data_IF_874636424729
#
_entry.id   IF_874636424729
#
_cell.length_a   1.000
_cell.length_b   1.000
_cell.length_c   1.000
_cell.angle_alpha   90.00
_cell.angle_beta   90.00
_cell.angle_gamma   90.00
#
_symmetry.space_group_name_H-M   'P 1'
#
loop_
_entity.id
_entity.type
_entity.pdbx_description
1 polymer ?
#
# COMPACT_ATOMS: atom_id res chain seq x y z
N UNK A 1 -11.65 4.07 18.35
CA UNK A 1 -10.83 3.41 17.55
C UNK A 1 -10.31 4.16 16.16
N UNK A 2 -9.26 4.77 15.86
CA UNK A 2 -8.94 4.65 14.73
C UNK A 2 -8.89 3.55 13.70
N UNK A 3 -9.52 2.90 12.88
CA UNK A 3 -9.42 1.73 11.70
C UNK A 3 -8.63 1.88 10.39
N UNK A 4 -7.55 3.01 10.90
CA UNK A 4 -6.71 3.30 9.53
C UNK A 4 -5.20 2.71 10.33
N UNK A 5 -4.84 2.50 9.18
CA UNK A 5 -3.16 2.08 9.93
C UNK A 5 -2.72 1.60 8.65
N UNK A 6 -1.08 1.58 9.13
CA UNK A 6 -0.35 1.27 7.86
C UNK A 6 -0.18 -0.24 8.18
N UNK A 7 0.12 -1.40 8.23
CA UNK A 7 0.61 -2.67 7.61
C UNK A 7 2.01 -2.36 6.56
N UNK A 8 3.13 -3.15 7.72
CA UNK A 8 4.22 -3.33 6.87
C UNK A 8 4.86 -4.75 7.14
N UNK A 9 5.18 -5.64 6.24
CA UNK A 9 5.73 -6.49 6.49
C UNK A 9 6.91 -7.34 5.42
N UNK A 10 8.16 -7.56 5.95
CA UNK A 10 8.77 -8.37 5.57
C UNK A 10 9.20 -9.81 5.65
N UNK A 11 9.45 -10.96 4.74
CA UNK A 11 9.95 -12.01 4.97
C UNK A 11 11.21 -12.24 4.66
N UNK A 12 12.28 -12.40 5.23
CA UNK A 12 13.80 -12.53 5.14
C UNK A 12 14.03 -13.35 4.04
N UNK A 13 13.30 -14.72 4.10
CA UNK A 13 13.92 -15.79 3.57
C UNK A 13 13.26 -15.66 1.75
N UNK A 14 12.49 -15.05 1.93
CA UNK A 14 11.49 -14.71 0.24
C UNK A 14 11.92 -13.83 -0.33
N UNK A 15 12.54 -12.51 0.27
CA UNK A 15 12.49 -11.33 0.49
C UNK A 15 11.55 -10.28 0.16
N UNK A 16 9.82 -11.38 0.59
CA UNK A 16 8.88 -10.38 0.29
C UNK A 16 9.07 -9.35 1.02
N UNK A 17 8.46 -7.89 0.44
CA UNK A 17 7.98 -7.13 1.36
C UNK A 17 6.53 -6.58 0.83
N UNK A 18 5.49 -6.29 1.72
CA UNK A 18 4.27 -5.67 1.52
C UNK A 18 4.21 -4.28 2.49
N UNK A 19 3.41 -3.44 1.75
CA UNK A 19 3.07 -1.96 2.56
C UNK A 19 1.57 -2.11 2.16
N UNK A 20 0.82 -2.43 2.90
CA UNK A 20 -0.26 -1.82 2.88
C UNK A 20 -1.26 -0.76 3.88
N UNK A 21 -2.10 -0.07 2.94
CA UNK A 21 -3.27 1.02 3.69
C UNK A 21 -4.08 0.17 4.07
N UNK A 22 -4.68 -0.29 5.48
CA UNK A 22 -5.77 -0.62 5.99
C UNK A 22 -6.68 0.31 6.53
N UNK A 23 -7.92 0.10 6.15
CA UNK A 23 -9.42 0.65 6.61
C UNK A 23 -10.26 -0.01 6.79
N UNK A 24 -10.91 0.21 8.31
CA UNK A 24 -11.48 -1.13 8.46
C UNK A 24 -11.64 -2.61 8.09
N UNK A 25 -10.37 -3.24 8.38
CA UNK A 25 -9.75 -4.54 8.37
C UNK A 25 -9.33 -5.02 6.58
N UNK A 26 -9.82 -3.92 6.09
CA UNK A 26 -9.76 -4.20 4.56
C UNK A 26 -8.14 -3.14 3.47
N UNK A 27 -7.65 -3.78 2.67
CA UNK A 27 -6.73 -3.23 2.24
C UNK A 27 -7.39 -2.23 1.01
N UNK A 28 -6.90 -0.82 1.77
CA UNK A 28 -7.22 0.37 0.59
C UNK A 28 -6.18 0.72 -0.37
N UNK A 29 -5.11 0.50 0.02
CA UNK A 29 -4.00 0.89 -0.81
C UNK A 29 -2.84 -0.17 -0.57
N UNK A 30 -1.89 -0.14 -1.56
CA UNK A 30 -0.52 -0.97 -1.16
C UNK A 30 0.47 -1.20 -2.53
N UNK A 31 1.66 -1.32 -1.76
CA UNK A 31 2.72 -1.99 -2.72
C UNK A 31 3.06 -3.09 -1.95
N UNK A 32 3.35 -4.44 -3.05
CA UNK A 32 4.01 -5.50 -2.84
C UNK A 32 5.41 -6.15 -3.85
N UNK A 33 5.57 -7.09 -3.80
CA UNK A 33 6.55 -7.78 -4.72
C UNK A 33 6.01 -9.36 -4.65
N UNK A 34 4.54 -9.87 -4.53
CA UNK A 34 4.52 -10.99 -5.07
C UNK A 34 4.11 -11.00 -6.15
N UNK A 35 4.93 -11.94 -7.22
CA UNK A 35 5.18 -12.26 -8.24
C UNK A 35 5.74 -10.90 -9.40
N UNK A 36 6.21 -9.98 -8.43
CA UNK A 36 7.00 -8.89 -8.85
C UNK A 36 6.79 -7.96 -8.55
N UNK A 37 7.05 -6.59 -8.60
CA UNK A 37 6.92 -5.66 -7.99
C UNK A 37 5.50 -5.04 -8.66
N UNK A 38 4.10 -4.45 -7.46
CA UNK A 38 3.26 -3.97 -7.85
C UNK A 38 2.74 -3.48 -7.24
N UNK A 39 1.52 -2.81 -7.32
CA UNK A 39 0.72 -1.65 -6.53
C UNK A 39 -0.68 -1.86 -6.78
N UNK A 40 -1.65 -1.69 -5.25
CA UNK A 40 -2.81 -2.07 -5.11
C UNK A 40 -3.90 -0.63 -5.24
N UNK A 41 -4.11 -0.05 -6.44
CA UNK A 41 -4.71 1.21 -6.17
C UNK A 41 -5.66 1.71 -5.63
N UNK A 42 -6.30 2.99 -4.60
CA UNK A 42 -7.03 3.05 -3.69
C UNK A 42 -8.47 2.88 -4.73
N UNK A 43 -8.24 3.38 -5.90
CA UNK A 43 -10.19 2.96 -6.32
C UNK A 43 -9.97 1.54 -6.78
N UNK A 44 -9.35 1.21 -7.13
CA UNK A 44 -9.44 -0.35 -7.35
C UNK A 44 -8.32 -1.47 -6.27
N UNK A 45 -8.93 -1.44 -4.91
CA UNK A 45 -7.59 -2.19 -4.28
C UNK A 45 -7.51 -4.14 -4.35
N UNK A 46 -8.26 -4.45 -5.59
CA UNK A 46 -7.64 -5.59 -6.04
C UNK A 46 -7.08 -5.90 -7.47
N UNK A 47 -7.05 -4.54 -8.15
CA UNK A 47 -6.07 -4.83 -9.07
C UNK A 47 -4.83 -4.77 -9.06
N UNK A 48 -4.29 -5.45 -9.86
CA UNK A 48 -2.33 -5.31 -9.56
C UNK A 48 -1.76 -4.49 -10.88
N UNK A 49 -1.28 -3.81 -10.58
CA UNK A 49 -0.36 -2.71 -11.60
C UNK A 49 0.94 -2.76 -11.36
N UNK A 50 1.60 -2.76 -12.68
CA UNK A 50 2.58 -3.08 -12.21
C UNK A 50 4.02 -2.01 -12.10
N UNK A 51 5.13 -2.22 -11.43
CA UNK A 51 5.80 -0.96 -11.41
C UNK A 51 7.09 -1.48 -11.01
N UNK A 52 8.13 -0.02 -11.05
CA UNK A 52 9.16 -0.48 -10.44
C UNK A 52 9.84 -0.89 -8.95
N UNK A 53 10.34 -1.28 -8.16
CA UNK A 53 10.67 -1.23 -7.02
C UNK A 53 10.11 0.07 -6.39
N UNK A 54 9.31 0.40 -5.05
CA UNK A 54 8.96 1.72 -4.59
C UNK A 54 10.08 1.95 -3.82
N UNK A 55 10.65 3.50 -3.51
CA UNK A 55 11.18 3.53 -2.33
C UNK A 55 10.39 4.02 -0.93
N UNK A 56 10.71 3.97 -0.57
CA UNK A 56 9.90 3.58 1.06
C UNK A 56 9.27 4.99 0.97
N UNK A 57 10.41 6.03 1.04
CA UNK A 57 9.30 7.88 0.56
C UNK A 57 8.06 7.42 -0.53
N UNK A 58 8.61 7.30 -1.49
CA UNK A 58 7.25 6.70 -2.76
C UNK A 58 6.26 6.17 -2.14
N UNK A 59 6.27 5.13 -1.35
CA UNK A 59 5.22 4.50 -0.38
C UNK A 59 4.37 5.46 -0.10
N UNK A 60 5.15 6.02 0.98
CA UNK A 60 4.67 7.34 2.25
C UNK A 60 4.05 8.60 1.16
N UNK A 61 4.88 8.73 0.43
CA UNK A 61 4.03 9.62 -0.01
C UNK A 61 2.77 9.97 -0.88
N UNK A 62 2.95 8.53 -1.53
CA UNK A 62 1.50 8.14 -2.72
C UNK A 62 0.24 8.02 -1.19
N UNK A 63 0.58 7.21 0.12
CA UNK A 63 -0.42 7.60 0.96
C UNK A 63 -0.90 8.30 1.59
N UNK A 64 0.14 9.55 1.70
CA UNK A 64 0.37 11.30 2.10
C UNK A 64 -1.09 11.37 0.93
N UNK A 65 -0.92 11.38 -0.32
CA UNK A 65 -1.68 11.51 -1.39
C UNK A 65 -3.19 11.35 -0.96
N UNK A 66 -3.24 9.69 -1.01
CA UNK A 66 -4.57 9.63 -0.88
C UNK A 66 -5.62 10.06 0.44
N UNK A 67 -4.54 10.07 1.66
CA UNK A 67 -4.98 10.33 3.03
C UNK A 67 -5.83 12.09 2.59
N UNK A 68 -4.97 12.88 1.94
CA UNK A 68 -5.25 14.06 1.63
C UNK A 68 -6.73 14.34 0.42
N UNK A 69 -6.44 13.46 0.25
CA UNK A 69 -7.86 13.14 -1.07
C UNK A 69 -8.74 13.04 -0.25
N UNK A 70 -8.90 11.78 0.82
CA UNK A 70 -10.15 11.38 1.37
C UNK A 70 -10.15 12.67 2.88
N UNK A 71 -9.63 12.73 3.40
CA UNK A 71 -9.70 13.52 4.32
C UNK A 71 -10.31 14.55 4.44
N UNK A 72 -10.82 15.37 3.53
CA UNK A 72 -11.20 17.04 2.61
C UNK A 72 -12.84 17.36 3.02
N UNK A 73 -13.24 16.46 4.13
CA UNK A 73 -14.32 17.06 4.18
C UNK A 73 -14.59 17.37 5.75
#
# INVERSE_FOLDING_TARGET
MRDLYLDIFYNVDTERKDFALIWKNRRIFGFDNLGGWHFHPYESPEQHVPSPEPSVETVFLKISQILKKTMRH
#
